data_IF_727390515836
#
_entry.id   IF_727390515836
#
_cell.length_a   1.000
_cell.length_b   1.000
_cell.length_c   1.000
_cell.angle_alpha   90.00
_cell.angle_beta   90.00
_cell.angle_gamma   90.00
#
_symmetry.space_group_name_H-M   'P 1'
#
loop_
_entity.id
_entity.type
_entity.pdbx_description
1 polymer ?
#
# COMPACT_ATOMS: atom_id res chain seq x y z
N UNK A 1 -12.83 -3.64 5.13
CA UNK A 1 -13.14 -5.27 5.65
C UNK A 1 -12.55 -6.38 4.18
N UNK A 2 -12.52 -5.33 2.90
CA UNK A 2 -12.08 -6.11 1.69
C UNK A 2 -11.02 -6.22 1.55
N UNK A 3 -10.42 -5.30 2.08
CA UNK A 3 -8.52 -5.17 2.23
C UNK A 3 -7.73 -5.75 2.89
N UNK A 4 -8.53 -5.97 4.00
CA UNK A 4 -7.65 -7.26 5.19
C UNK A 4 -7.50 -8.60 4.83
N UNK A 5 -6.27 -8.76 5.25
CA UNK A 5 -5.86 -10.25 4.35
C UNK A 5 -4.19 -10.36 4.23
N UNK A 6 -4.19 -11.27 3.39
CA UNK A 6 -2.24 -12.11 3.41
C UNK A 6 -2.69 -11.60 1.34
N UNK A 7 -1.93 -10.46 0.77
CA UNK A 7 -1.91 -10.23 -0.44
C UNK A 7 -0.69 -10.23 -1.28
N UNK A 8 -0.32 -11.10 -2.39
CA UNK A 8 0.80 -11.59 -2.87
C UNK A 8 0.41 -11.29 -4.72
N UNK A 9 1.61 -10.45 -5.03
CA UNK A 9 1.26 -10.12 -6.47
C UNK A 9 2.98 -9.90 -6.80
N UNK A 10 2.95 -8.73 -8.23
CA UNK A 10 4.07 -8.49 -8.70
C UNK A 10 3.68 -6.93 -9.01
N UNK A 11 4.95 -6.34 -8.92
CA UNK A 11 5.10 -4.77 -9.72
C UNK A 11 6.13 -4.42 -9.64
N UNK A 12 6.57 -3.48 -10.49
CA UNK A 12 8.18 -3.01 -10.42
C UNK A 12 9.08 -3.86 -11.37
N UNK A 13 8.75 -5.17 -11.99
CA UNK A 13 9.25 -5.96 -11.81
C UNK A 13 9.71 -7.18 -10.81
N UNK A 14 9.38 -6.96 -9.83
CA UNK A 14 9.92 -7.63 -8.43
C UNK A 14 8.60 -8.40 -7.73
N UNK A 15 8.31 -9.20 -7.09
CA UNK A 15 7.66 -9.70 -6.37
C UNK A 15 6.85 -8.86 -4.75
N UNK A 16 6.00 -8.95 -4.51
CA UNK A 16 5.17 -7.63 -3.51
C UNK A 16 4.20 -8.72 -2.92
N UNK A 17 4.29 -7.86 -1.27
CA UNK A 17 3.82 -8.54 -0.60
C UNK A 17 2.81 -7.69 0.43
N UNK A 18 1.25 -7.83 0.37
CA UNK A 18 1.04 -6.83 1.69
C UNK A 18 0.21 -7.72 2.82
N UNK A 19 0.15 -7.00 3.86
CA UNK A 19 -0.76 -7.89 5.08
C UNK A 19 -1.25 -6.96 5.52
N UNK A 20 -2.56 -7.22 5.57
CA UNK A 20 -3.23 -5.84 6.20
C UNK A 20 -4.15 -6.68 7.29
N UNK A 21 -4.11 -5.90 8.68
CA UNK A 21 -4.91 -6.60 10.40
C UNK A 21 -6.21 -6.15 9.72
N UNK A 22 -7.35 -6.55 10.48
CA UNK A 22 -8.61 -6.01 10.00
C UNK A 22 -8.74 -5.17 10.99
N UNK A 23 -9.80 -4.39 10.84
CA UNK A 23 -9.83 -2.52 11.26
C UNK A 23 -9.95 -3.26 12.97
N UNK A 24 -9.34 -1.95 13.72
CA UNK A 24 -9.75 -2.20 15.27
C UNK A 24 -9.40 -0.69 15.44
N UNK A 25 -9.96 -0.02 16.45
CA UNK A 25 -9.74 1.14 17.17
C UNK A 25 -9.85 1.78 15.68
N UNK A 26 -10.67 2.46 15.10
CA UNK A 26 -10.72 3.21 13.76
C UNK A 26 -9.39 2.72 12.75
N UNK A 27 -8.99 1.90 12.82
CA UNK A 27 -7.43 1.75 12.23
C UNK A 27 -7.29 0.34 11.67
N UNK A 28 -6.29 0.28 10.71
CA UNK A 28 -6.37 -1.36 9.89
C UNK A 28 -4.43 -0.88 9.78
N UNK A 29 -3.85 -2.17 10.13
CA UNK A 29 -2.15 -2.03 10.09
C UNK A 29 -1.66 -2.77 9.58
N UNK A 30 -0.53 -2.76 8.36
CA UNK A 30 0.00 -4.04 7.90
C UNK A 30 1.13 -3.42 7.60
N UNK A 31 1.75 -4.31 6.46
CA UNK A 31 3.59 -4.07 5.78
C UNK A 31 2.95 -4.36 4.40
N UNK A 32 4.22 -3.75 3.95
CA UNK A 32 4.62 -4.31 2.62
C UNK A 32 5.93 -4.37 2.30
N UNK A 33 6.14 -5.81 1.41
CA UNK A 33 7.12 -6.10 1.36
C UNK A 33 7.94 -6.07 -0.38
N UNK A 34 8.79 -5.73 -0.89
CA UNK A 34 9.61 -5.52 -2.28
C UNK A 34 10.65 -6.22 -1.97
N UNK A 35 10.81 -7.83 -3.20
CA UNK A 35 11.50 -8.25 -3.26
C UNK A 35 11.96 -8.71 -4.66
N UNK A 36 13.43 -8.52 -4.95
CA UNK A 36 13.72 -8.20 -6.44
C UNK A 36 14.97 -9.49 -6.55
N UNK A 37 15.49 -9.30 -7.62
CA UNK A 37 16.61 -10.80 -7.62
C UNK A 37 17.65 -11.04 -6.84
N UNK A 38 17.96 -9.60 -6.63
CA UNK A 38 19.26 -9.62 -4.79
C UNK A 38 18.82 -9.66 -4.09
N UNK A 39 17.48 -9.65 -3.76
CA UNK A 39 16.58 -9.84 -1.95
C UNK A 39 16.43 -8.72 -1.78
N UNK A 40 15.87 -8.15 -0.79
CA UNK A 40 14.90 -7.10 -0.32
C UNK A 40 15.03 -6.23 -0.36
N UNK A 41 13.93 -5.24 -1.14
CA UNK A 41 14.42 -4.20 -2.13
C UNK A 41 14.10 -2.85 -1.00
N UNK A 42 12.76 -3.28 -0.10
CA UNK A 42 12.42 -2.27 0.84
C UNK A 42 11.21 -2.58 1.49
N UNK A 43 10.76 -2.35 2.48
CA UNK A 43 9.54 -2.63 3.28
C UNK A 43 9.12 -1.43 3.61
N UNK A 44 7.35 -1.29 4.16
CA UNK A 44 6.40 -0.22 4.29
C UNK A 44 6.28 -1.03 5.39
N UNK A 45 5.61 -0.08 6.58
CA UNK A 45 4.57 -0.11 7.67
C UNK A 45 3.19 1.19 6.66
N UNK A 46 2.21 0.12 7.13
CA UNK A 46 1.16 0.59 6.30
C UNK A 46 -0.31 0.92 7.02
N UNK A 47 -0.45 1.94 7.53
CA UNK A 47 -1.43 2.40 8.11
C UNK A 47 -2.95 2.87 7.19
N UNK A 48 -4.06 2.81 7.46
CA UNK A 48 -5.28 3.20 6.69
C UNK A 48 -5.93 3.62 8.33
N UNK A 49 -6.21 4.99 8.31
CA UNK A 49 -6.71 5.35 9.17
C UNK A 49 -7.80 6.17 9.48
N UNK A 50 -8.98 6.28 10.23
CA UNK A 50 -10.11 7.59 10.36
C UNK A 50 -9.76 8.97 10.74
N UNK A 51 -9.56 10.07 10.28
CA UNK A 51 -8.64 10.98 10.94
C UNK A 51 -10.33 11.58 10.46
N UNK A 52 -10.81 12.74 11.27
CA UNK A 52 -11.50 13.87 11.22
C UNK A 52 -12.47 13.50 9.96
N UNK A 53 -13.12 12.39 10.27
CA UNK A 53 -14.47 11.80 9.59
C UNK A 53 -14.29 11.66 8.31
N UNK A 54 -12.84 11.20 7.84
CA UNK A 54 -12.20 10.80 6.74
C UNK A 54 -11.33 9.64 6.68
N UNK A 55 -10.96 9.15 5.50
CA UNK A 55 -9.52 8.26 5.86
C UNK A 55 -8.17 8.47 5.02
N UNK A 56 -7.35 8.19 5.49
CA UNK A 56 -5.85 8.40 5.18
C UNK A 56 -5.32 7.42 5.22
N UNK A 57 -4.50 6.90 4.22
CA UNK A 57 -3.39 5.96 3.66
C UNK A 57 -2.65 6.24 3.90
N UNK A 58 -2.00 5.42 5.12
CA UNK A 58 -0.45 6.52 5.31
C UNK A 58 0.81 5.10 5.34
N UNK A 59 1.87 5.90 5.04
CA UNK A 59 2.99 4.86 4.71
C UNK A 59 3.85 5.00 5.00
N UNK A 60 4.82 4.23 5.62
CA UNK A 60 6.57 4.80 6.23
C UNK A 60 7.14 3.71 5.78
N UNK A 61 8.14 4.12 4.88
CA UNK A 61 9.13 2.73 4.14
C UNK A 61 10.49 2.84 5.01
N UNK A 62 11.20 1.82 4.96
CA UNK A 62 11.87 1.53 5.31
C UNK A 62 13.06 0.26 4.90
N UNK A 63 14.35 0.49 4.67
CA UNK A 63 15.43 -0.03 4.23
C UNK A 63 15.42 -1.49 4.50
N UNK A 64 15.78 -2.46 3.82
CA UNK A 64 16.13 -4.07 4.01
C UNK A 64 16.44 -4.20 5.67
N UNK A 65 17.61 -2.55 6.14
CA UNK A 65 17.89 -3.19 7.35
C UNK A 65 17.30 -2.10 8.53
N UNK A 66 15.84 -1.99 8.05
CA UNK A 66 14.80 -1.39 9.03
C UNK A 66 15.14 -0.32 9.00
N UNK A 67 15.77 0.83 8.52
CA UNK A 67 16.18 1.80 8.55
C UNK A 67 15.12 3.03 7.77
N UNK A 68 14.62 4.01 8.47
CA UNK A 68 13.51 4.55 7.76
C UNK A 68 13.74 5.61 6.80
N UNK A 69 12.99 5.53 5.71
CA UNK A 69 13.74 6.53 4.82
C UNK A 69 12.96 8.00 5.17
N UNK A 70 11.80 8.18 5.85
CA UNK A 70 11.63 9.43 6.16
C UNK A 70 12.15 9.46 7.59
N UNK A 71 12.15 10.69 7.77
CA UNK A 71 12.39 11.17 9.19
C UNK A 71 11.85 10.88 9.89
N UNK A 72 11.97 10.90 10.98
CA UNK A 72 11.48 10.13 12.38
C UNK A 72 9.24 10.50 12.61
N UNK A 73 9.09 11.52 12.12
CA UNK A 73 8.21 12.38 12.24
C UNK A 73 7.41 12.77 11.24
N UNK A 74 8.19 12.02 9.74
CA UNK A 74 7.59 12.07 9.01
C UNK A 74 6.66 10.58 8.28
N UNK A 75 5.81 10.86 7.29
CA UNK A 75 5.66 9.71 6.40
C UNK A 75 5.08 10.12 5.15
N UNK A 76 4.39 9.48 4.40
CA UNK A 76 3.62 9.50 2.95
C UNK A 76 1.96 8.93 3.18
N UNK A 77 1.77 10.83 2.71
CA UNK A 77 -0.01 10.26 3.29
C UNK A 77 -0.65 10.35 2.09
N UNK A 78 -2.08 9.81 2.18
CA UNK A 78 -2.65 9.84 0.55
C UNK A 78 -4.19 10.17 1.51
N UNK A 79 -4.74 11.25 1.22
CA UNK A 79 -6.22 11.19 1.68
C UNK A 79 -6.97 10.96 0.86
N UNK A 80 -8.42 10.44 1.43
CA UNK A 80 -8.89 9.79 0.97
C UNK A 80 -9.87 10.82 -0.02
N UNK A 81 -10.33 10.97 -1.33
CA UNK A 81 -11.03 11.59 -1.88
C UNK A 81 -12.11 11.38 -2.34
N UNK A 82 -12.73 9.71 -2.28
CA UNK A 82 -13.72 9.43 -2.76
C UNK A 82 -14.29 7.75 -2.66
N UNK A 83 -15.45 7.39 -2.49
CA UNK A 83 -15.18 6.06 -1.74
C UNK A 83 -15.93 5.37 -2.64
N UNK A 84 -16.24 4.25 -3.27
CA UNK A 84 -17.09 3.55 -3.62
C UNK A 84 -17.23 2.04 -2.91
N UNK A 85 -18.71 1.12 -3.54
CA UNK A 85 -18.52 -0.07 -2.92
C UNK A 85 -17.26 -0.90 -2.91
N UNK A 86 -16.44 -1.14 -4.08
CA UNK A 86 -15.13 -1.84 -4.24
C UNK A 86 -14.04 -1.22 -4.46
N UNK A 87 -14.21 0.07 -4.27
CA UNK A 87 -13.03 0.77 -4.69
C UNK A 87 -12.39 1.93 -3.51
N UNK A 88 -11.34 2.50 -3.16
CA UNK A 88 -11.15 3.85 -2.60
C UNK A 88 -9.96 4.59 -3.02
N UNK A 89 -10.35 5.84 -3.67
CA UNK A 89 -9.46 6.59 -4.23
C UNK A 89 -9.32 7.63 -3.35
N UNK A 90 -7.93 7.62 -3.28
CA UNK A 90 -7.10 8.27 -2.41
C UNK A 90 -6.49 9.35 -2.85
N UNK A 91 -5.74 10.53 -2.74
CA UNK A 91 -5.00 11.44 -3.69
C UNK A 91 -3.28 10.93 -3.76
N UNK A 92 -3.46 10.69 -5.26
CA UNK A 92 -2.18 9.53 -5.93
C UNK A 92 -2.25 7.74 -5.38
N UNK A 93 -3.30 7.23 -4.83
CA UNK A 93 -3.39 6.15 -4.29
C UNK A 93 -4.68 5.43 -4.73
N UNK A 94 -5.25 4.59 -5.77
CA UNK A 94 -6.03 4.01 -5.96
C UNK A 94 -6.26 2.29 -5.70
N UNK A 95 -7.50 1.90 -4.76
CA UNK A 95 -6.67 0.24 -4.19
C UNK A 95 -8.75 0.02 -4.80
N UNK A 96 -8.72 -0.99 -5.68
CA UNK A 96 -9.86 -1.37 -6.14
C UNK A 96 -10.19 -3.10 -5.91
N UNK A 97 -11.11 -3.62 -5.67
CA UNK A 97 -11.54 -4.87 -5.68
C UNK A 97 -11.77 -5.03 -7.58
N UNK A 98 -10.93 -5.99 -7.88
CA UNK A 98 -10.56 -6.04 -9.22
C UNK A 98 -11.02 -7.70 -9.70
N UNK A 99 -11.36 -8.16 -8.42
CA UNK A 99 -12.26 -9.63 -8.69
C UNK A 99 -12.28 -10.50 -7.31
N UNK A 100 -13.09 -11.31 -7.12
CA UNK A 100 -13.44 -12.32 -5.91
C UNK A 100 -11.71 -12.23 -4.68
N UNK A 101 -10.51 -12.45 -5.27
CA UNK A 101 -9.94 -12.73 -4.47
C UNK A 101 -8.95 -12.14 -4.68
N UNK A 102 -9.24 -10.69 -5.81
CA UNK A 102 -7.71 -9.81 -6.44
C UNK A 102 -8.20 -8.34 -5.70
N UNK A 103 -6.90 -7.90 -5.57
CA UNK A 103 -7.11 -6.93 -5.35
C UNK A 103 -6.00 -5.77 -5.97
N UNK A 104 -6.30 -4.37 -7.00
CA UNK A 104 -5.10 -3.60 -7.59
C UNK A 104 -5.28 -2.56 -7.27
N UNK A 105 -3.89 -2.00 -7.08
CA UNK A 105 -4.01 -0.65 -6.66
C UNK A 105 -2.92 0.12 -8.07
N UNK A 106 -3.36 1.26 -7.81
CA UNK A 106 -2.31 1.92 -8.75
C UNK A 106 -2.18 3.25 -7.51
N UNK A 107 -0.95 3.37 -8.03
CA UNK A 107 0.27 4.46 -7.21
C UNK A 107 0.81 5.16 -7.60
N UNK A 108 0.43 5.86 -8.15
CA UNK A 108 1.25 7.63 -8.39
C UNK A 108 3.29 7.54 -7.76
N UNK A 109 3.72 7.20 -8.60
CA UNK A 109 4.97 7.42 -8.34
C UNK A 109 6.03 8.50 -8.92
N UNK A 110 7.10 9.27 -8.34
CA UNK A 110 8.03 9.80 -8.80
C UNK A 110 9.64 9.55 -9.52
N UNK A 111 9.58 9.29 -10.72
CA UNK A 111 10.93 8.56 -11.30
C UNK A 111 11.62 9.61 -11.10
N UNK A 112 13.00 8.73 -11.24
CA UNK A 112 14.45 9.66 -11.43
C UNK A 112 14.65 11.04 -12.11
N UNK A 113 13.65 10.83 -13.04
CA UNK A 113 13.68 11.71 -14.11
C UNK A 113 12.92 12.74 -13.38
N UNK A 114 12.06 12.77 -12.15
CA UNK A 114 11.51 13.65 -12.18
C UNK A 114 10.18 13.65 -12.13
N UNK A 115 9.69 12.70 -13.61
CA UNK A 115 8.17 12.38 -14.14
C UNK A 115 7.58 11.51 -13.34
N UNK A 116 6.08 11.83 -13.04
CA UNK A 116 5.11 10.95 -12.14
C UNK A 116 4.83 10.49 -13.46
N UNK A 117 4.33 9.33 -12.55
CA UNK A 117 4.18 7.86 -13.02
C UNK A 117 3.31 6.76 -12.50
N UNK A 118 2.00 6.09 -12.98
CA UNK A 118 1.46 5.60 -12.10
C UNK A 118 1.85 3.73 -12.30
N UNK A 119 2.03 3.36 -11.28
CA UNK A 119 2.30 2.13 -11.28
C UNK A 119 1.10 1.17 -10.87
N UNK A 120 0.93 0.26 -11.59
CA UNK A 120 -0.12 -0.66 -11.08
C UNK A 120 0.61 -2.45 -10.28
N UNK A 121 -0.11 -2.36 -9.21
CA UNK A 121 0.24 -3.72 -8.28
C UNK A 121 -0.96 -4.41 -8.53
N UNK A 122 -0.95 -5.59 -9.10
CA UNK A 122 -1.91 -6.67 -9.32
C UNK A 122 -1.84 -7.63 -8.18
N UNK A 123 -2.41 -7.80 -7.12
CA UNK A 123 -2.65 -8.90 -5.71
C UNK A 123 -3.39 -9.76 -5.68
N UNK A 124 -3.09 -11.03 -5.55
CA UNK A 124 -4.18 -11.85 -5.26
C UNK A 124 -4.24 -12.52 -3.56
N UNK A 125 -5.44 -12.80 -3.18
CA UNK A 125 -5.24 -13.25 -1.92
C UNK A 125 -4.09 -14.48 -1.46
N UNK A 126 -3.56 -14.85 -0.48
CA UNK A 126 -2.35 -15.70 -0.75
C UNK A 126 -3.15 -17.11 0.18
N UNK A 127 -3.16 -18.24 -0.35
CA UNK A 127 -3.64 -19.41 0.55
C UNK A 127 -2.74 -19.35 2.26
N UNK A 128 -3.56 -19.33 3.13
CA UNK A 128 -3.12 -19.71 3.92
C UNK A 128 -3.03 -20.82 5.05
#
# INVERSE_FOLDING_TARGET
AWVAGHWVGEGFGAAVEEVMSPAAGNAMIGHFSMTGKDGPAFYEIVLIREERGSLVYRVKHFHPDLKAWEDKDKTVDFPLVAVEREALYFDGLTVKRTGPDEVTHWVRVKGKDGKIEEAKLVYRRAGM
#
